data_IF_881525351396
#
_entry.id   IF_881525351396
#
_cell.length_a   1.000
_cell.length_b   1.000
_cell.length_c   1.000
_cell.angle_alpha   90.00
_cell.angle_beta   90.00
_cell.angle_gamma   90.00
#
_symmetry.space_group_name_H-M   'P 1'
#
loop_
_entity.id
_entity.type
_entity.pdbx_description
1 polymer ?
#
# COMPACT_ATOMS: atom_id res chain seq x y z
N UNK A 1 -14.18 -14.71 -21.41
CA UNK A 1 -14.57 -14.96 -19.88
C UNK A 1 -15.61 -13.46 -19.69
N UNK A 2 -16.84 -13.85 -19.78
CA UNK A 2 -17.69 -12.24 -19.30
C UNK A 2 -16.87 -11.46 -17.98
N UNK A 3 -16.47 -10.19 -18.54
CA UNK A 3 -16.01 -9.18 -17.38
C UNK A 3 -17.08 -9.34 -16.28
N UNK A 4 -16.94 -9.41 -14.89
CA UNK A 4 -17.79 -9.74 -13.84
C UNK A 4 -17.59 -8.18 -12.79
N UNK A 5 -17.82 -6.90 -14.15
CA UNK A 5 -18.10 -5.93 -13.67
C UNK A 5 -19.07 -4.88 -13.79
N UNK A 6 -20.31 -5.50 -14.13
CA UNK A 6 -21.74 -5.19 -14.56
C UNK A 6 -22.49 -4.84 -13.22
N UNK A 7 -21.89 -5.12 -11.69
CA UNK A 7 -22.56 -4.51 -10.44
C UNK A 7 -21.80 -3.34 -10.61
N UNK A 8 -21.03 -2.15 -11.02
CA UNK A 8 -20.31 -1.23 -11.18
C UNK A 8 -21.53 -0.58 -12.02
N UNK A 9 -21.75 -1.10 -12.74
CA UNK A 9 -22.59 -0.31 -14.03
C UNK A 9 -24.25 0.08 -13.60
N UNK A 10 -24.75 -0.46 -12.45
CA UNK A 10 -25.60 -0.45 -11.18
C UNK A 10 -25.20 0.24 -10.63
N UNK A 11 -24.37 0.36 -9.97
CA UNK A 11 -24.15 0.97 -8.34
C UNK A 11 -23.50 2.21 -8.06
N UNK A 12 -23.01 2.87 -9.30
CA UNK A 12 -22.12 4.00 -9.64
C UNK A 12 -23.66 4.84 -9.92
N UNK A 13 -24.57 4.80 -11.10
CA UNK A 13 -25.35 5.75 -10.96
C UNK A 13 -26.69 5.90 -9.86
N UNK A 14 -26.65 4.57 -9.61
CA UNK A 14 -27.74 4.40 -8.61
C UNK A 14 -27.73 5.02 -6.96
N UNK A 15 -26.04 5.54 -7.10
CA UNK A 15 -25.58 6.30 -6.02
C UNK A 15 -25.04 7.24 -5.81
N UNK A 16 -25.40 8.06 -7.39
CA UNK A 16 -24.56 9.10 -7.69
C UNK A 16 -24.76 10.55 -6.92
N UNK A 17 -25.60 10.79 -6.33
CA UNK A 17 -26.45 11.40 -5.38
C UNK A 17 -25.62 11.73 -3.92
N UNK A 18 -25.53 10.30 -3.41
CA UNK A 18 -24.81 9.72 -2.65
C UNK A 18 -23.27 10.39 -2.20
N UNK A 19 -22.80 10.35 -1.28
CA UNK A 19 -21.50 9.84 -1.59
C UNK A 19 -20.97 8.61 -1.31
N UNK A 20 -20.87 7.80 -2.62
CA UNK A 20 -20.26 6.58 -2.21
C UNK A 20 -19.35 6.16 -2.37
N UNK A 21 -18.08 5.91 -1.71
CA UNK A 21 -17.04 5.49 -1.97
C UNK A 21 -16.72 3.96 -2.18
N UNK A 22 -16.87 3.78 -3.60
CA UNK A 22 -16.98 1.96 -4.00
C UNK A 22 -15.44 1.84 -3.58
N UNK A 23 -15.50 0.59 -2.76
CA UNK A 23 -14.37 -0.36 -2.89
C UNK A 23 -14.23 -1.44 -3.46
N UNK A 24 -13.45 -1.86 -3.80
CA UNK A 24 -13.31 -3.14 -4.27
C UNK A 24 -12.30 -4.11 -2.64
N UNK A 25 -12.82 -5.23 -2.17
CA UNK A 25 -12.08 -6.29 -1.52
C UNK A 25 -11.23 -7.44 -2.28
N UNK A 26 -9.72 -7.46 -2.25
CA UNK A 26 -9.49 -8.81 -2.89
C UNK A 26 -9.01 -9.67 -2.40
N UNK A 27 -9.50 -9.82 -0.80
CA UNK A 27 -9.42 -10.79 0.21
C UNK A 27 -9.66 -10.25 1.51
N UNK A 28 -11.33 -11.25 1.31
CA UNK A 28 -11.28 -10.97 3.36
C UNK A 28 -11.27 -12.16 4.16
N UNK A 29 -10.59 -11.86 5.19
CA UNK A 29 -10.17 -12.76 6.15
C UNK A 29 -11.31 -13.30 7.41
N UNK A 30 -12.07 -14.04 7.14
CA UNK A 30 -13.30 -13.94 8.32
C UNK A 30 -12.77 -14.35 9.82
N UNK A 31 -11.41 -15.32 10.28
CA UNK A 31 -10.95 -15.57 11.28
C UNK A 31 -10.56 -14.27 12.03
N UNK A 32 -9.72 -13.67 11.38
CA UNK A 32 -9.24 -12.09 12.02
C UNK A 32 -10.34 -10.96 11.57
N UNK A 33 -11.30 -10.69 11.12
CA UNK A 33 -11.58 -10.02 10.08
C UNK A 33 -11.04 -8.87 9.51
N UNK A 34 -9.79 -9.64 8.52
CA UNK A 34 -8.41 -8.89 8.07
C UNK A 34 -9.20 -8.24 6.71
N UNK A 35 -9.00 -7.12 6.23
CA UNK A 35 -9.49 -6.85 4.90
C UNK A 35 -8.35 -6.89 4.41
N UNK A 36 -8.12 -7.41 2.88
CA UNK A 36 -6.49 -7.63 2.55
C UNK A 36 -6.90 -7.44 1.40
N UNK A 37 -5.86 -5.94 0.22
CA UNK A 37 -5.62 -5.28 -0.40
C UNK A 37 -3.95 -5.58 -1.48
N UNK A 38 -4.41 -6.01 -2.47
CA UNK A 38 -3.27 -6.48 -3.28
C UNK A 38 -3.35 -5.76 -4.55
N UNK A 39 -1.74 -4.39 -4.05
CA UNK A 39 -1.48 -3.96 -4.79
C UNK A 39 -0.51 -3.78 -5.82
N UNK A 40 -1.03 -4.40 -7.03
CA UNK A 40 -0.03 -4.42 -8.01
C UNK A 40 1.08 -3.32 -8.67
N UNK A 41 2.35 -3.15 -7.95
CA UNK A 41 3.14 -2.57 -8.84
C UNK A 41 3.63 -2.89 -10.03
N UNK A 42 3.39 -2.40 -11.28
CA UNK A 42 3.71 -2.48 -12.54
C UNK A 42 4.77 -1.39 -13.27
N UNK A 43 5.64 -1.37 -12.09
CA UNK A 43 6.62 -0.12 -12.23
C UNK A 43 8.01 -0.54 -13.42
N UNK A 44 7.66 -1.55 -13.54
CA UNK A 44 9.11 -2.33 -14.55
C UNK A 44 8.27 -2.47 -15.71
N UNK A 45 7.04 -2.81 -16.07
CA UNK A 45 6.13 -2.73 -17.24
C UNK A 45 6.08 -1.12 -17.63
N UNK A 46 5.85 -0.19 -16.51
CA UNK A 46 5.49 1.04 -16.85
C UNK A 46 7.01 1.71 -17.54
N UNK A 47 7.84 1.18 -16.98
CA UNK A 47 9.43 2.39 -17.71
C UNK A 47 9.96 1.43 -18.63
N UNK A 48 9.42 -0.17 -18.86
CA UNK A 48 9.64 -0.60 -20.09
C UNK A 48 9.08 -0.08 -21.11
N UNK A 49 7.67 0.27 -21.06
CA UNK A 49 6.81 0.91 -22.07
C UNK A 49 6.94 2.21 -22.15
N UNK A 50 8.09 2.97 -21.47
CA UNK A 50 8.54 4.52 -21.48
C UNK A 50 7.31 5.53 -21.40
N UNK A 51 6.25 4.99 -19.93
CA UNK A 51 5.14 5.69 -19.65
C UNK A 51 6.09 5.83 -17.76
N UNK A 52 7.15 5.22 -17.80
CA UNK A 52 7.40 5.84 -16.72
C UNK A 52 9.36 6.03 -16.49
N UNK A 53 9.61 7.19 -16.43
CA UNK A 53 11.33 7.19 -16.20
C UNK A 53 11.68 6.81 -14.91
N UNK A 54 11.51 6.05 -13.68
CA UNK A 54 12.09 5.72 -12.24
C UNK A 54 11.47 4.20 -12.34
N UNK A 55 12.30 3.71 -11.37
CA UNK A 55 11.65 2.64 -10.88
C UNK A 55 11.49 2.24 -9.45
N UNK A 56 10.44 2.07 -8.76
CA UNK A 56 10.02 1.46 -7.80
C UNK A 56 9.64 0.26 -7.37
N UNK A 57 10.63 -0.16 -6.72
CA UNK A 57 10.45 -1.46 -5.59
C UNK A 57 8.98 -1.63 -5.07
N UNK A 58 8.70 -2.90 -4.36
CA UNK A 58 7.90 -3.44 -3.87
C UNK A 58 8.21 -2.93 -2.44
N UNK A 59 9.30 -3.20 -1.81
CA UNK A 59 9.95 -2.47 -0.98
C UNK A 59 10.27 -0.81 -0.72
N UNK A 60 9.64 -0.03 -1.75
CA UNK A 60 9.43 0.88 -1.57
C UNK A 60 8.23 1.62 -2.28
N UNK A 61 7.12 0.80 -2.71
CA UNK A 61 5.83 1.00 -2.76
C UNK A 61 5.42 0.95 -1.30
N UNK A 62 4.43 2.89 -1.56
CA UNK A 62 3.29 2.59 -0.48
C UNK A 62 2.44 3.80 -0.96
N UNK A 63 1.27 3.78 -0.62
CA UNK A 63 0.01 4.32 -0.64
C UNK A 63 -0.16 6.36 -0.51
N UNK A 64 0.87 6.24 0.55
CA UNK A 64 1.21 7.57 0.61
C UNK A 64 2.39 8.84 -0.80
N UNK A 65 2.43 7.46 -1.92
CA UNK A 65 3.27 8.15 -2.70
C UNK A 65 2.43 8.67 -4.11
N UNK A 66 1.09 8.29 -3.26
CA UNK A 66 0.21 8.12 -4.48
C UNK A 66 -1.31 8.79 -4.02
N UNK A 67 -1.02 9.33 -3.00
CA UNK A 67 -2.51 9.74 -2.09
C UNK A 67 -3.44 10.73 -2.88
N UNK A 68 -3.35 10.52 -4.35
CA UNK A 68 -4.39 10.95 -4.76
C UNK A 68 -5.36 10.22 -4.87
N UNK A 69 -5.10 9.31 -4.78
CA UNK A 69 -6.19 7.70 -4.80
C UNK A 69 -6.61 7.80 -3.52
N UNK A 70 -6.76 8.59 -2.86
CA UNK A 70 -6.36 8.48 -0.96
C UNK A 70 -7.89 7.87 -0.45
N UNK A 71 -9.30 7.90 -1.47
CA UNK A 71 -10.61 7.54 -0.69
C UNK A 71 -10.16 5.62 -0.96
N UNK A 72 -9.88 4.75 -1.38
CA UNK A 72 -9.92 3.85 -1.29
C UNK A 72 -9.21 3.47 -0.56
N UNK A 73 -7.97 3.72 -0.20
CA UNK A 73 -7.97 3.37 1.09
C UNK A 73 -8.13 3.87 2.48
N UNK A 74 -8.59 5.17 2.34
CA UNK A 74 -9.48 5.87 3.31
C UNK A 74 -10.60 4.42 3.85
N UNK A 75 -11.91 4.29 2.98
CA UNK A 75 -12.84 3.12 2.69
C UNK A 75 -12.48 1.56 3.32
N UNK A 76 -11.08 1.34 2.65
CA UNK A 76 -10.71 0.08 3.31
C UNK A 76 -10.28 0.45 4.56
N UNK A 77 -10.02 1.01 5.19
CA UNK A 77 -9.47 1.51 6.61
C UNK A 77 -10.90 1.15 7.36
N UNK A 78 -11.58 2.22 7.02
CA UNK A 78 -12.99 2.62 8.20
C UNK A 78 -13.83 0.80 8.05
N UNK A 79 -13.63 0.68 6.64
CA UNK A 79 -14.22 -0.86 6.69
C UNK A 79 -13.61 -2.06 7.82
N UNK A 80 -12.41 -1.84 7.42
CA UNK A 80 -11.98 -2.86 8.54
C UNK A 80 -12.13 -2.57 10.02
N UNK A 81 -12.38 -1.12 10.32
CA UNK A 81 -12.50 -0.88 11.65
C UNK A 81 -13.62 -0.77 12.16
N UNK A 82 -14.87 -0.82 11.18
CA UNK A 82 -16.31 -1.37 11.36
C UNK A 82 -16.43 -2.52 12.07
N UNK A 83 -15.76 -3.36 11.49
CA UNK A 83 -15.71 -4.81 11.62
C UNK A 83 -14.81 -5.59 12.82
N UNK A 84 -13.78 -4.64 13.26
CA UNK A 84 -13.27 -4.80 14.34
C UNK A 84 -11.87 -5.72 14.01
N UNK A 85 -11.48 -5.53 12.69
CA UNK A 85 -10.06 -6.18 11.97
C UNK A 85 -9.18 -5.23 11.70
N UNK A 86 -8.22 -5.25 10.92
CA UNK A 86 -6.97 -5.10 10.25
C UNK A 86 -6.89 -5.05 8.74
N UNK A 87 -6.45 -3.85 8.46
CA UNK A 87 -6.33 -3.58 6.84
C UNK A 87 -4.78 -4.60 6.85
N UNK A 88 -4.55 -4.90 5.71
CA UNK A 88 -3.20 -5.14 5.43
C UNK A 88 -3.45 -5.06 3.71
N UNK A 89 -2.08 -4.12 3.32
CA UNK A 89 -1.71 -3.67 1.91
C UNK A 89 -0.67 -4.73 1.68
N UNK A 90 -0.73 -5.54 0.19
CA UNK A 90 0.06 -6.54 -0.52
C UNK A 90 1.03 -5.75 -1.96
N UNK A 91 2.06 -5.32 -1.61
CA UNK A 91 2.50 -4.87 -2.69
C UNK A 91 3.47 -5.64 -3.49
N UNK A 92 3.23 -6.24 -4.62
CA UNK A 92 3.52 -7.51 -5.62
C UNK A 92 3.86 -6.86 -6.91
N UNK A 93 4.67 -7.85 -8.09
CA UNK A 93 4.93 -7.39 -9.37
C UNK A 93 4.58 -8.37 -9.28
N UNK A 94 4.55 -9.04 -11.05
CA UNK A 94 4.62 -10.34 -11.65
C UNK A 94 5.99 -10.59 -11.70
N UNK A 95 7.11 -10.13 -11.50
CA UNK A 95 8.34 -10.86 -10.85
C UNK A 95 8.46 -11.18 -9.98
N UNK A 96 8.65 -13.25 -9.95
CA UNK A 96 8.23 -13.87 -8.68
C UNK A 96 10.14 -13.15 -7.56
N UNK A 97 11.36 -13.23 -8.77
CA UNK A 97 12.32 -12.33 -7.50
C UNK A 97 12.02 -11.68 -7.06
N UNK A 98 11.58 -10.61 -7.35
CA UNK A 98 10.84 -9.52 -5.67
C UNK A 98 10.72 -9.79 -4.63
N UNK A 99 11.11 -9.13 -4.07
CA UNK A 99 10.02 -9.25 -2.45
C UNK A 99 9.18 -8.33 -2.32
N UNK A 100 7.92 -9.05 -1.35
CA UNK A 100 7.03 -8.85 -1.27
C UNK A 100 6.85 -7.62 -0.05
N UNK A 101 5.93 -6.25 -0.24
CA UNK A 101 6.27 -5.68 0.69
C UNK A 101 4.60 -6.04 1.51
N UNK A 102 4.35 -6.62 2.97
CA UNK A 102 3.28 -6.42 3.54
C UNK A 102 3.37 -5.19 4.24
N UNK A 103 2.24 -4.47 4.15
CA UNK A 103 1.94 -3.38 5.71
C UNK A 103 0.38 -3.54 6.22
N UNK A 104 0.87 -3.43 7.60
CA UNK A 104 -0.57 -3.42 8.41
C UNK A 104 -0.59 -2.12 8.84
N UNK A 105 -1.86 -1.22 8.50
CA UNK A 105 -2.07 -0.19 8.89
C UNK A 105 -2.77 0.02 9.99
N UNK A 106 -2.42 0.72 10.48
CA UNK A 106 -2.42 1.31 12.12
C UNK A 106 -3.16 2.77 12.09
N UNK A 107 -3.01 4.13 11.40
CA UNK A 107 -4.04 4.65 11.67
C UNK A 107 -3.76 5.69 10.06
N UNK A 108 -5.01 6.13 10.13
CA UNK A 108 -5.12 7.10 8.46
C UNK A 108 -5.53 8.59 8.91
N UNK A 109 -4.80 9.33 8.18
CA UNK A 109 -5.55 10.92 8.43
C UNK A 109 -5.78 11.03 7.11
N UNK A 110 -7.36 11.74 6.88
CA UNK A 110 -7.29 11.80 5.45
C UNK A 110 -6.72 12.93 4.57
N UNK A 111 -5.91 13.89 5.51
CA UNK A 111 -5.35 14.36 4.55
C UNK A 111 -3.59 14.05 4.20
N UNK A 112 -3.28 14.03 5.49
CA UNK A 112 -1.76 13.61 5.88
C UNK A 112 -1.25 11.87 5.35
N UNK A 113 -2.01 11.34 4.94
CA UNK A 113 -1.98 9.60 4.28
C UNK A 113 -1.99 8.89 5.69
N UNK A 114 -1.83 8.07 5.18
CA UNK A 114 -1.33 6.92 6.17
C UNK A 114 -0.28 6.83 7.45
N UNK A 115 -0.76 7.56 8.55
CA UNK A 115 0.05 7.98 9.39
C UNK A 115 0.83 7.13 10.62
N UNK A 116 0.25 5.69 10.51
CA UNK A 116 1.08 4.91 11.12
C UNK A 116 0.81 3.66 10.49
N UNK A 117 1.81 2.98 10.29
CA UNK A 117 2.08 1.16 9.70
C UNK A 117 2.70 0.20 10.24
N UNK A 118 3.18 -0.95 10.05
CA UNK A 118 4.16 -1.89 10.64
C UNK A 118 4.66 -2.71 9.24
N UNK A 119 5.36 -2.16 8.22
CA UNK A 119 6.01 -2.86 7.55
C UNK A 119 6.82 -4.14 7.29
N UNK A 120 6.51 -5.17 6.32
CA UNK A 120 7.34 -6.01 6.11
C UNK A 120 7.80 -7.00 4.93
N UNK A 121 9.56 -7.01 4.73
CA UNK A 121 9.27 -7.11 3.40
C UNK A 121 9.54 -9.21 3.48
N UNK A 122 8.88 -9.49 2.51
CA UNK A 122 8.85 -11.03 2.60
C UNK A 122 9.29 -11.57 1.08
N UNK A 123 10.00 -12.60 1.27
CA UNK A 123 9.79 -13.84 -0.19
C UNK A 123 8.68 -14.28 -0.50
N UNK A 124 8.15 -14.45 -1.71
CA UNK A 124 6.83 -14.87 -2.31
C UNK A 124 6.36 -15.90 -1.54
N UNK A 125 7.49 -16.57 -1.11
CA UNK A 125 6.83 -18.08 -0.25
C UNK A 125 6.79 -17.52 1.25
N UNK A 126 7.16 -16.61 1.48
CA UNK A 126 6.75 -16.30 3.20
C UNK A 126 5.25 -15.68 2.99
N UNK A 127 4.90 -14.65 1.90
CA UNK A 127 3.95 -14.15 2.10
C UNK A 127 2.57 -15.54 1.87
N UNK A 128 2.97 -16.87 1.22
CA UNK A 128 1.87 -17.57 1.28
C UNK A 128 1.85 -18.39 2.22
N UNK A 129 2.85 -18.38 3.09
CA UNK A 129 2.89 -19.07 4.08
C UNK A 129 1.94 -18.31 5.01
N UNK A 130 2.51 -16.77 5.52
CA UNK A 130 1.57 -15.76 6.21
C UNK A 130 -0.36 -15.63 5.96
N UNK A 131 -0.55 -16.18 4.31
CA UNK A 131 -1.61 -16.30 4.12
C UNK A 131 -2.19 -17.67 4.55
N UNK A 132 -1.56 -18.67 4.28
CA UNK A 132 -2.36 -20.25 5.02
C UNK A 132 -2.06 -19.97 5.93
N UNK A 133 -1.59 -19.75 7.15
CA UNK A 133 -1.15 -19.48 8.75
C UNK A 133 -2.94 -18.18 9.53
N UNK A 134 -2.95 -17.48 8.28
CA UNK A 134 -3.75 -16.11 8.85
C UNK A 134 -5.03 -16.70 8.35
N UNK A 135 -5.79 -17.50 7.92
CA UNK A 135 -6.89 -17.96 7.38
C UNK A 135 -6.83 -19.50 8.36
N UNK A 136 -6.10 -20.10 8.93
CA UNK A 136 -6.20 -21.39 9.39
C UNK A 136 -6.46 -20.89 11.14
N UNK A 137 -5.91 -19.93 11.83
CA UNK A 137 -6.67 -19.34 12.77
C UNK A 137 -6.69 -18.18 13.13
N UNK A 138 -6.91 -17.77 14.47
CA UNK A 138 -7.08 -16.54 14.93
C UNK A 138 -5.26 -16.31 15.12
N UNK A 139 -4.73 -15.27 14.74
CA UNK A 139 -3.41 -15.33 15.09
C UNK A 139 -2.21 -16.03 14.96
N UNK A 140 -2.23 -17.02 14.89
CA UNK A 140 -1.27 -17.84 13.82
C UNK A 140 -0.06 -16.94 12.59
N UNK A 141 -0.88 -16.22 12.18
CA UNK A 141 -0.25 -15.04 10.78
C UNK A 141 0.37 -13.95 11.96
N UNK A 142 -0.12 -13.44 12.48
CA UNK A 142 0.53 -12.76 13.34
C UNK A 142 1.65 -13.16 13.96
N UNK A 143 1.92 -14.46 14.47
CA UNK A 143 3.08 -14.78 15.24
C UNK A 143 3.73 -15.07 14.45
N UNK A 144 3.63 -15.56 13.46
CA UNK A 144 4.25 -16.23 12.35
C UNK A 144 5.26 -14.49 11.75
N UNK A 145 4.79 -13.42 11.66
CA UNK A 145 4.87 -12.03 11.19
C UNK A 145 5.99 -11.60 12.21
N UNK A 146 5.90 -11.99 13.22
CA UNK A 146 6.93 -11.58 14.74
C UNK A 146 8.34 -11.91 14.46
N UNK A 147 7.87 -13.14 13.89
CA UNK A 147 9.57 -13.76 13.59
C UNK A 147 10.50 -13.31 12.31
N UNK A 148 9.52 -12.09 11.61
CA UNK A 148 10.09 -11.53 10.26
C UNK A 148 10.91 -10.25 10.67
N UNK A 149 11.79 -9.57 9.97
CA UNK A 149 12.15 -8.51 10.29
C UNK A 149 10.93 -7.60 9.86
N UNK A 150 10.83 -6.11 10.92
CA UNK A 150 9.81 -5.10 10.67
C UNK A 150 9.94 -4.05 10.64
N UNK A 151 9.73 -3.05 10.26
CA UNK A 151 9.51 -1.37 10.27
C UNK A 151 9.00 -0.95 10.55
N UNK A 152 8.47 -0.27 12.06
CA UNK A 152 7.29 0.30 12.23
C UNK A 152 7.61 1.98 11.85
N UNK A 153 6.32 2.60 10.94
CA UNK A 153 6.25 3.46 10.47
C UNK A 153 5.21 4.60 11.47
N UNK A 154 6.17 5.57 12.08
CA UNK A 154 4.68 6.05 13.08
C UNK A 154 4.67 7.42 11.89
N UNK A 155 3.72 8.52 12.76
CA UNK A 155 3.67 9.91 12.81
C UNK A 155 5.22 10.70 12.12
N UNK A 156 6.25 10.63 13.34
CA UNK A 156 7.42 10.82 13.42
C UNK A 156 8.44 10.67 12.22
N UNK A 157 7.94 8.76 11.65
CA UNK A 157 9.00 8.42 10.25
C UNK A 157 8.69 9.45 9.47
N UNK A 158 7.15 9.53 9.43
CA UNK A 158 6.47 9.85 8.16
C UNK A 158 6.94 11.41 7.93
N UNK A 159 6.69 12.08 9.48
CA UNK A 159 7.22 13.59 8.81
C UNK A 159 8.53 13.60 8.85
N UNK A 160 9.73 13.07 9.03
CA UNK A 160 10.69 12.55 8.70
C UNK A 160 11.07 12.28 7.38
N UNK A 161 10.20 11.59 6.53
CA UNK A 161 10.30 11.28 4.95
C UNK A 161 9.71 12.51 4.45
N UNK A 162 8.74 12.83 4.92
CA UNK A 162 8.12 14.20 4.10
C UNK A 162 9.43 15.38 4.23
N UNK A 163 10.32 15.55 4.88
CA UNK A 163 11.30 16.66 5.22
C UNK A 163 12.35 15.78 4.45
N UNK A 164 12.78 14.79 4.19
CA UNK A 164 13.73 14.39 3.43
C UNK A 164 12.97 13.94 1.91
N UNK A 165 12.27 14.22 1.71
CA UNK A 165 11.75 14.32 -0.06
C UNK A 165 11.44 15.62 -0.46
N UNK A 166 11.20 16.71 0.68
CA UNK A 166 11.42 18.05 0.32
C UNK A 166 12.92 18.78 0.08
N UNK A 167 13.65 18.35 0.79
CA UNK A 167 15.15 18.17 0.77
C UNK A 167 15.78 18.05 -0.40
N UNK A 168 15.38 16.80 -0.78
CA UNK A 168 16.02 15.98 -2.28
C UNK A 168 15.40 17.26 -3.51
N UNK A 169 13.73 17.75 -3.20
CA UNK A 169 13.21 19.12 -4.11
C UNK A 169 14.70 19.89 -4.42
N UNK A 170 14.69 20.66 -3.40
CA UNK A 170 15.32 22.04 -3.27
C UNK A 170 16.65 21.75 -4.05
N UNK A 171 17.05 20.26 -3.18
CA UNK A 171 18.50 19.88 -3.89
C UNK A 171 18.55 19.98 -5.81
N UNK A 172 17.46 19.65 -6.08
CA UNK A 172 17.43 19.15 -7.24
C UNK A 172 17.63 20.72 -8.32
N UNK A 173 16.90 21.71 -7.65
CA UNK A 173 16.30 22.69 -8.28
C UNK A 173 17.65 23.93 -7.49
N UNK A 174 18.38 23.60 -6.84
CA UNK A 174 19.54 24.39 -6.71
C UNK A 174 20.76 24.26 -8.04
N UNK A 175 20.42 25.40 -8.28
CA UNK A 175 21.63 25.94 -9.20
C UNK A 175 23.21 25.23 -9.04
N UNK A 176 23.89 24.17 -9.81
CA UNK A 176 25.14 24.43 -9.37
C UNK A 176 26.06 25.87 -9.35
N UNK A 177 26.06 26.21 -8.99
CA UNK A 177 27.27 27.00 -8.48
C UNK A 177 27.88 26.08 -7.41
N UNK A 178 29.29 26.09 -8.05
CA UNK A 178 30.64 27.00 -8.71
C UNK A 178 31.21 25.96 -9.60
N UNK A 179 31.25 26.65 -10.79
CA UNK A 179 32.11 27.02 -12.07
C UNK A 179 32.89 28.08 -11.61
N UNK A 180 33.86 28.33 -10.21
CA UNK A 180 34.63 29.86 -10.71
C UNK A 180 35.87 29.31 -10.44
N UNK A 181 37.06 29.67 -12.00
CA UNK A 181 38.00 29.82 -11.94
C UNK A 181 38.93 29.66 -11.16
N UNK A 182 40.01 28.87 -11.68
CA UNK A 182 41.56 28.64 -11.17
C UNK A 182 42.14 28.19 -12.99
#
# INVERSE_FOLDING_TARGET
MLEDDNGRDIIIPALSEVSTYFFDVDLFNVENNDVIEFLKNDSEEKKKAGKQKWLVTNANAHPNRYWWNKQKFINLYDASKHINGNLWLVNYSDNPSEKVSLISVTSIDNEKGITSDVGYLLRYKELLEWLLLNQQSSGEGLAYLETKPKQERNEEFWLEEHARKEARKLKKYAPSQIGIYR
#
